data_IF_585828958806
#
_entry.id   IF_585828958806
#
_cell.length_a   1.000
_cell.length_b   1.000
_cell.length_c   1.000
_cell.angle_alpha   90.00
_cell.angle_beta   90.00
_cell.angle_gamma   90.00
#
_symmetry.space_group_name_H-M   'P 1'
#
loop_
_entity.id
_entity.type
_entity.pdbx_description
1 polymer ?
#
# COMPACT_ATOMS: atom_id res chain seq x y z
N UNK A 1 -35.72 -43.00 59.58
CA UNK A 1 -35.13 -43.45 58.34
C UNK A 1 -34.00 -42.43 57.92
N UNK A 2 -32.55 -42.70 58.63
CA UNK A 2 -31.47 -41.44 58.50
C UNK A 2 -30.84 -41.83 56.87
N UNK A 3 -31.16 -40.63 56.24
CA UNK A 3 -30.36 -40.93 55.14
C UNK A 3 -28.76 -39.89 55.45
N UNK A 4 -27.51 -40.79 54.66
CA UNK A 4 -26.37 -40.48 54.87
C UNK A 4 -25.89 -39.53 53.52
N UNK A 5 -25.46 -38.43 53.66
CA UNK A 5 -25.02 -37.47 52.54
C UNK A 5 -23.73 -38.31 52.34
N UNK A 6 -23.56 -37.40 51.01
CA UNK A 6 -22.31 -38.24 50.15
C UNK A 6 -21.09 -37.65 50.42
N UNK A 7 -20.00 -38.15 50.38
CA UNK A 7 -18.88 -38.10 50.55
C UNK A 7 -17.95 -36.98 49.60
N UNK A 8 -17.15 -36.34 50.08
CA UNK A 8 -16.16 -35.26 49.38
C UNK A 8 -14.96 -36.01 48.77
N UNK A 9 -14.90 -36.13 47.84
CA UNK A 9 -13.75 -36.27 46.79
C UNK A 9 -12.98 -35.28 46.77
N UNK A 10 -11.56 -35.00 47.08
CA UNK A 10 -10.08 -34.41 46.99
C UNK A 10 -10.10 -33.80 45.56
N UNK A 11 -9.63 -32.75 45.57
CA UNK A 11 -8.89 -32.16 44.26
C UNK A 11 -8.11 -32.55 44.45
N UNK A 12 -7.01 -32.87 42.66
CA UNK A 12 -5.91 -32.43 43.38
C UNK A 12 -5.10 -30.99 42.93
N UNK A 13 -4.36 -30.72 43.70
CA UNK A 13 -3.11 -29.52 43.67
C UNK A 13 -2.43 -29.80 42.72
N UNK A 14 -2.90 -28.93 41.51
CA UNK A 14 -1.71 -29.33 40.56
C UNK A 14 -0.81 -27.60 40.38
N UNK A 15 0.02 -27.85 40.63
CA UNK A 15 1.21 -26.94 40.70
C UNK A 15 1.84 -26.71 39.60
N UNK A 16 0.96 -25.80 38.97
CA UNK A 16 1.67 -24.75 37.64
C UNK A 16 2.93 -24.24 37.60
N UNK A 17 3.67 -24.99 37.34
CA UNK A 17 5.36 -24.38 36.96
C UNK A 17 4.84 -23.25 35.87
N UNK A 18 5.01 -22.06 36.40
CA UNK A 18 5.38 -21.15 35.47
C UNK A 18 6.58 -20.96 34.69
N UNK A 19 6.73 -21.43 33.12
CA UNK A 19 7.76 -21.42 32.88
C UNK A 19 8.01 -19.93 32.05
N UNK A 20 9.05 -19.65 32.50
CA UNK A 20 9.57 -17.80 32.48
C UNK A 20 9.81 -18.01 30.75
N UNK A 21 8.71 -17.93 29.67
CA UNK A 21 9.62 -17.43 28.48
C UNK A 21 9.91 -15.64 28.82
N UNK A 22 11.28 -15.92 28.27
CA UNK A 22 12.34 -15.40 28.23
C UNK A 22 11.96 -14.46 27.40
N UNK A 23 11.31 -13.20 27.16
CA UNK A 23 10.77 -12.44 26.36
C UNK A 23 12.19 -11.86 24.96
N UNK A 24 12.54 -12.34 24.43
CA UNK A 24 12.96 -12.37 23.07
C UNK A 24 13.51 -11.03 22.59
N UNK A 25 14.43 -9.94 23.34
CA UNK A 25 14.33 -8.77 22.59
C UNK A 25 14.60 -8.68 21.46
N UNK A 26 13.43 -8.88 20.75
CA UNK A 26 13.54 -8.18 19.27
C UNK A 26 13.79 -7.03 18.60
N UNK A 27 14.56 -6.72 18.54
CA UNK A 27 15.17 -5.01 17.88
C UNK A 27 14.03 -4.66 17.25
N UNK A 28 13.56 -3.34 17.80
CA UNK A 28 12.32 -2.87 16.91
C UNK A 28 12.67 -3.37 15.01
N UNK A 29 12.03 -3.88 14.71
CA UNK A 29 11.74 -3.93 13.78
C UNK A 29 11.69 -2.45 12.36
N UNK A 30 12.65 -2.41 11.53
CA UNK A 30 13.03 -1.01 10.82
C UNK A 30 11.77 -0.28 10.20
N UNK A 31 11.07 0.43 10.69
CA UNK A 31 10.31 1.38 10.19
C UNK A 31 9.95 1.55 8.98
N UNK A 32 9.00 0.41 7.84
CA UNK A 32 8.71 0.70 6.44
C UNK A 32 8.40 2.25 6.05
N UNK A 33 9.33 2.57 4.81
CA UNK A 33 8.93 4.09 4.60
C UNK A 33 8.31 4.00 2.61
N UNK A 34 6.98 4.27 2.97
CA UNK A 34 6.38 4.19 1.65
C UNK A 34 5.72 5.39 1.73
N UNK A 35 6.42 6.27 -0.12
CA UNK A 35 6.20 7.03 -0.65
C UNK A 35 4.96 6.41 -1.44
N UNK A 36 3.71 7.37 -0.86
CA UNK A 36 2.22 7.68 -2.27
C UNK A 36 2.49 8.58 -2.85
N UNK A 37 2.19 8.41 -4.03
CA UNK A 37 2.34 9.45 -5.29
C UNK A 37 0.81 9.30 -5.98
N UNK A 38 -0.09 10.25 -5.55
CA UNK A 38 -1.15 10.85 -6.42
C UNK A 38 -0.81 11.28 -7.62
N UNK A 39 -1.33 10.68 -8.44
CA UNK A 39 -0.61 11.07 -10.43
C UNK A 39 -1.08 12.26 -10.83
N UNK A 40 -0.46 13.10 -11.64
CA UNK A 40 -1.08 14.37 -11.93
C UNK A 40 -0.83 15.38 -11.22
N UNK A 41 -1.68 16.75 -11.33
CA UNK A 41 -1.68 18.12 -10.82
C UNK A 41 -2.42 19.10 -11.44
N UNK A 42 -2.89 19.73 -10.95
CA UNK A 42 -3.57 21.47 -11.91
C UNK A 42 -2.59 21.48 -13.07
N UNK A 43 -1.31 21.61 -13.06
CA UNK A 43 -0.52 21.76 -14.57
C UNK A 43 -0.49 20.72 -15.27
N UNK A 44 -0.68 19.71 -14.81
CA UNK A 44 -0.49 18.34 -15.83
C UNK A 44 -1.46 17.40 -15.41
N UNK A 45 -2.90 17.83 -16.01
CA UNK A 45 -3.99 17.10 -16.08
C UNK A 45 -3.97 15.79 -16.44
N UNK A 46 -4.93 14.93 -15.90
CA UNK A 46 -5.17 13.45 -16.05
C UNK A 46 -6.62 13.81 -17.36
N UNK A 47 -6.87 11.87 -17.00
CA UNK A 47 -8.49 12.09 -17.89
C UNK A 47 -9.47 12.91 -17.49
N UNK A 48 -10.28 13.49 -17.91
CA UNK A 48 -11.42 13.92 -17.81
C UNK A 48 -13.00 12.82 -17.99
N UNK A 49 -13.70 12.64 -17.20
CA UNK A 49 -14.93 11.85 -17.12
C UNK A 49 -16.16 12.29 -16.26
N UNK A 50 -17.21 12.37 -16.64
CA UNK A 50 -18.40 11.96 -15.76
C UNK A 50 -18.14 12.83 -14.21
N UNK A 51 -18.07 14.44 -15.02
CA UNK A 51 -17.46 15.40 -14.24
C UNK A 51 -16.30 15.57 -12.87
N UNK A 52 -15.68 13.73 -13.27
CA UNK A 52 -14.48 13.63 -12.48
C UNK A 52 -13.64 14.70 -12.79
N UNK A 53 -12.33 14.53 -12.33
CA UNK A 53 -10.76 15.04 -12.82
C UNK A 53 -9.91 14.52 -12.46
N UNK A 54 -9.11 13.50 -12.77
CA UNK A 54 -8.20 12.17 -12.07
C UNK A 54 -7.37 12.73 -11.29
N UNK A 55 -6.95 14.14 -11.77
CA UNK A 55 -6.16 14.28 -10.81
C UNK A 55 -6.58 14.77 -8.82
N UNK A 56 -7.81 15.19 -9.11
CA UNK A 56 -8.60 15.34 -7.63
C UNK A 56 -8.73 13.91 -7.05
N UNK A 57 -9.04 13.19 -7.82
CA UNK A 57 -9.40 11.40 -7.81
C UNK A 57 -8.25 10.76 -7.29
N UNK A 58 -7.18 11.24 -7.97
CA UNK A 58 -6.11 10.28 -7.69
C UNK A 58 -5.48 10.69 -5.79
N UNK A 59 -5.97 12.26 -6.03
CA UNK A 59 -5.40 13.03 -4.61
C UNK A 59 -6.42 12.44 -3.36
N UNK A 60 -7.27 12.00 -3.69
CA UNK A 60 -8.19 11.82 -2.51
C UNK A 60 -8.06 10.34 -2.44
N UNK A 61 -7.82 9.75 -2.99
CA UNK A 61 -7.49 8.21 -3.23
C UNK A 61 -6.43 8.26 -2.14
N UNK A 62 -5.42 8.91 -2.42
CA UNK A 62 -3.72 9.02 -1.80
C UNK A 62 -4.02 9.96 -0.72
N UNK A 63 -4.46 10.53 -0.16
CA UNK A 63 -4.70 10.67 1.53
C UNK A 63 -5.73 10.13 2.19
N UNK A 64 -6.13 9.26 1.51
CA UNK A 64 -7.62 8.33 2.35
C UNK A 64 -6.20 7.03 2.75
N UNK A 65 -5.62 6.80 1.88
CA UNK A 65 -4.50 5.92 1.83
C UNK A 65 -3.58 5.99 2.58
N UNK A 66 -3.51 7.15 3.36
CA UNK A 66 -2.15 7.93 3.89
C UNK A 66 -2.68 7.65 5.32
N UNK A 67 -3.84 8.44 5.75
CA UNK A 67 -4.83 8.32 6.97
C UNK A 67 -4.72 6.83 7.32
N UNK A 68 -5.05 5.94 6.39
CA UNK A 68 -5.30 4.56 7.00
C UNK A 68 -4.09 4.03 7.46
N UNK A 69 -2.70 3.99 6.24
CA UNK A 69 -1.53 3.52 6.67
C UNK A 69 -0.96 4.55 8.04
N UNK A 70 -0.98 5.43 8.22
CA UNK A 70 -0.75 6.33 9.99
C UNK A 70 -0.80 5.26 10.86
N UNK A 71 -2.02 4.70 10.56
CA UNK A 71 -2.49 3.54 12.14
C UNK A 71 -1.52 2.46 12.58
N UNK A 72 -0.45 2.17 11.56
CA UNK A 72 0.61 1.25 11.60
C UNK A 72 1.97 1.88 12.01
N UNK A 73 2.47 1.72 13.19
CA UNK A 73 3.48 2.25 13.71
C UNK A 73 4.43 1.66 13.14
N UNK A 74 4.89 0.61 12.60
CA UNK A 74 6.15 -0.04 11.85
C UNK A 74 5.56 0.26 10.28
N UNK A 75 5.09 1.88 9.95
CA UNK A 75 4.70 2.08 8.77
C UNK A 75 5.04 3.87 8.86
N UNK A 76 6.27 4.22 7.68
CA UNK A 76 6.47 5.63 7.82
C UNK A 76 5.39 6.04 6.24
N UNK A 77 4.37 7.15 6.28
CA UNK A 77 4.11 7.09 4.89
C UNK A 77 4.35 8.44 4.51
N UNK A 78 5.10 8.92 3.44
CA UNK A 78 4.99 10.27 2.73
C UNK A 78 4.04 10.05 1.73
N UNK A 79 3.76 11.41 1.13
CA UNK A 79 2.68 11.46 0.07
C UNK A 79 3.20 12.80 -0.88
N UNK A 80 3.40 12.63 -2.24
CA UNK A 80 4.27 14.13 -2.92
C UNK A 80 3.41 15.32 -3.06
N UNK A 81 2.19 14.53 -2.83
CA UNK A 81 1.60 16.11 -2.56
C UNK A 81 -0.45 15.85 -2.42
N UNK A 82 -0.74 16.54 -1.33
CA UNK A 82 -1.56 16.84 -0.46
C UNK A 82 -2.25 17.72 -1.41
N UNK A 83 -2.54 18.73 -1.99
CA UNK A 83 -3.36 19.55 -3.07
C UNK A 83 -3.13 19.33 -4.66
N UNK A 84 -3.65 20.42 -5.39
CA UNK A 84 -3.59 20.48 -7.15
C UNK A 84 -2.34 20.94 -7.25
N UNK A 85 -1.64 21.33 -6.52
CA UNK A 85 -0.20 21.77 -6.71
C UNK A 85 0.68 20.90 -7.29
N UNK A 86 1.81 21.00 -8.32
CA UNK A 86 2.42 20.02 -8.41
C UNK A 86 3.96 20.01 -7.28
N UNK A 87 4.23 18.82 -7.74
CA UNK A 87 5.66 18.81 -6.26
C UNK A 87 6.51 20.18 -6.99
N UNK A 88 6.98 20.07 -8.02
CA UNK A 88 7.84 21.47 -8.57
C UNK A 88 6.76 21.89 -9.95
N UNK A 89 6.67 23.21 -9.81
CA UNK A 89 6.36 23.85 -11.11
C UNK A 89 7.59 23.50 -12.33
N UNK A 90 7.45 22.74 -12.79
CA UNK A 90 8.83 22.37 -13.96
C UNK A 90 7.55 21.90 -15.18
N UNK A 91 8.29 21.47 -16.40
CA UNK A 91 7.86 20.23 -17.43
C UNK A 91 7.30 19.43 -16.80
N UNK A 92 6.49 18.72 -17.91
CA UNK A 92 6.43 17.18 -17.28
C UNK A 92 7.31 16.17 -16.56
N UNK A 93 7.91 16.36 -17.97
CA UNK A 93 9.34 14.76 -17.47
C UNK A 93 10.20 15.18 -16.32
N UNK A 94 10.32 16.93 -16.23
CA UNK A 94 11.07 17.35 -14.27
C UNK A 94 10.32 17.24 -13.70
N UNK A 95 8.98 17.07 -13.43
CA UNK A 95 7.92 17.06 -12.39
C UNK A 95 8.05 15.33 -12.19
N UNK A 96 7.73 14.89 -12.92
CA UNK A 96 7.87 12.93 -13.26
C UNK A 96 9.38 12.64 -12.17
N UNK A 97 10.22 13.04 -12.63
CA UNK A 97 11.60 13.42 -12.23
C UNK A 97 12.21 13.07 -10.87
N UNK A 98 10.94 14.83 -10.49
CA UNK A 98 11.33 15.06 -9.22
C UNK A 98 10.43 14.21 -7.91
N UNK A 99 9.49 13.41 -9.09
CA UNK A 99 8.88 12.32 -7.67
C UNK A 99 9.55 11.23 -7.76
N UNK A 100 10.35 10.56 -8.73
CA UNK A 100 11.03 9.66 -8.26
C UNK A 100 12.69 10.22 -7.47
N UNK A 101 13.05 11.14 -7.46
CA UNK A 101 14.35 11.63 -6.36
C UNK A 101 13.77 11.64 -5.03
N UNK A 102 12.61 12.18 -5.18
CA UNK A 102 11.85 12.05 -3.66
C UNK A 102 11.94 10.49 -2.89
N UNK A 103 11.29 9.45 -3.94
CA UNK A 103 11.66 8.57 -3.33
C UNK A 103 13.11 8.45 -2.76
N UNK A 104 13.96 8.41 -3.88
CA UNK A 104 15.52 8.37 -3.24
C UNK A 104 15.88 8.99 -2.18
N UNK A 105 15.24 10.22 -1.97
CA UNK A 105 16.23 10.38 -0.73
C UNK A 105 15.24 11.07 0.50
N UNK A 106 13.93 10.21 0.40
CA UNK A 106 13.60 9.53 1.44
C UNK A 106 14.00 8.32 1.86
N UNK A 107 14.70 7.55 1.08
CA UNK A 107 15.15 6.08 1.04
C UNK A 107 14.19 4.75 1.30
N UNK A 108 12.67 5.25 0.31
CA UNK A 108 11.33 4.51 0.38
C UNK A 108 11.70 3.02 -0.15
N UNK A 109 10.94 2.11 0.70
CA UNK A 109 10.83 1.13 0.32
C UNK A 109 10.01 0.43 -0.85
N UNK A 110 8.99 2.00 -0.91
CA UNK A 110 7.82 1.35 -1.63
C UNK A 110 7.27 2.79 -2.27
N UNK A 111 7.24 2.61 -3.74
CA UNK A 111 6.63 4.14 -4.15
C UNK A 111 5.14 3.14 -5.15
N UNK A 112 4.25 4.23 -4.39
CA UNK A 112 2.68 3.93 -5.02
C UNK A 112 1.82 5.12 -5.89
N UNK A 113 2.26 4.91 -6.94
CA UNK A 113 1.17 5.58 -7.85
C UNK A 113 -0.45 5.43 -8.09
N UNK A 114 -0.64 6.79 -7.77
CA UNK A 114 -2.25 6.57 -8.14
C UNK A 114 -2.70 6.86 -9.61
N UNK A 115 -3.10 6.41 -10.46
CA UNK A 115 -3.98 6.46 -11.70
C UNK A 115 -5.39 6.41 -11.81
N UNK A 116 -5.92 6.97 -12.68
CA UNK A 116 -7.07 6.35 -13.46
C UNK A 116 -7.07 6.29 -14.90
N UNK A 117 -6.92 5.28 -15.59
CA UNK A 117 -7.03 5.20 -16.95
C UNK A 117 -8.46 5.86 -17.27
N UNK A 118 -8.18 6.22 -19.13
CA UNK A 118 -9.34 6.93 -19.54
C UNK A 118 -9.42 5.79 -20.98
N UNK A 119 -10.76 4.92 -21.26
CA UNK A 119 -10.51 4.33 -22.21
C UNK A 119 -11.53 5.29 -23.49
N UNK A 120 -11.13 5.70 -24.26
CA UNK A 120 -12.00 6.08 -25.63
C UNK A 120 -13.27 5.62 -26.14
N UNK A 121 -12.98 3.85 -25.96
CA UNK A 121 -14.15 2.97 -26.72
C UNK A 121 -15.16 2.97 -25.11
N UNK A 122 -14.59 3.14 -23.72
CA UNK A 122 -15.89 3.09 -22.64
C UNK A 122 -15.89 1.27 -23.00
N UNK A 123 -14.97 0.06 -23.00
CA UNK A 123 -14.91 -1.36 -23.04
C UNK A 123 -14.40 -1.57 -22.27
N UNK A 124 -13.77 -1.01 -21.29
CA UNK A 124 -12.56 -1.21 -20.46
C UNK A 124 -12.90 -0.39 -19.26
N UNK A 125 -13.09 -1.79 -17.93
CA UNK A 125 -13.67 -1.14 -16.74
C UNK A 125 -12.65 -1.92 -15.70
N UNK A 126 -11.99 -1.79 -14.39
CA UNK A 126 -11.63 -2.57 -13.57
C UNK A 126 -9.98 -1.74 -13.04
N UNK A 127 -9.38 -2.71 -12.53
CA UNK A 127 -7.93 -2.28 -11.91
C UNK A 127 -6.61 -2.84 -12.84
N UNK A 128 -5.88 -2.37 -13.14
CA UNK A 128 -4.59 -2.57 -13.63
C UNK A 128 -3.43 -2.28 -12.34
N UNK A 129 -2.16 -3.16 -11.90
CA UNK A 129 -1.24 -2.77 -11.67
C UNK A 129 -0.04 -2.88 -12.73
N UNK A 130 0.70 -1.69 -12.88
CA UNK A 130 2.12 -1.20 -13.27
C UNK A 130 2.86 -1.15 -12.93
N UNK A 131 3.99 -3.00 -12.86
CA UNK A 131 5.04 -3.13 -11.79
C UNK A 131 6.25 -2.25 -12.73
N UNK A 132 7.09 -1.35 -12.09
CA UNK A 132 8.49 -1.26 -12.76
C UNK A 132 9.52 -2.41 -12.72
N UNK A 133 10.24 -2.56 -13.77
CA UNK A 133 11.32 -3.18 -14.41
C UNK A 133 12.35 -2.24 -13.79
N UNK A 134 13.51 -3.34 -13.14
CA UNK A 134 14.84 -3.03 -12.28
C UNK A 134 15.57 -2.56 -13.76
N UNK A 135 16.55 -1.49 -13.83
CA UNK A 135 17.13 -1.23 -15.08
C UNK A 135 18.54 -1.63 -15.19
N UNK A 136 18.38 -3.25 -14.70
CA UNK A 136 19.37 -3.98 -15.41
C UNK A 136 19.30 -4.89 -16.64
N UNK A 137 20.60 -5.01 -17.08
CA UNK A 137 20.65 -5.90 -18.29
C UNK A 137 20.04 -7.73 -18.30
N UNK A 138 18.95 -7.75 -17.22
CA UNK A 138 18.11 -8.93 -16.93
C UNK A 138 16.83 -7.53 -16.53
N UNK A 139 15.73 -7.41 -17.49
CA UNK A 139 14.58 -6.62 -16.70
C UNK A 139 13.60 -7.99 -16.26
N UNK A 140 13.80 -7.68 -14.86
CA UNK A 140 12.86 -8.09 -14.10
C UNK A 140 12.18 -7.00 -12.85
N UNK A 141 11.01 -7.66 -12.55
CA UNK A 141 10.18 -6.97 -11.38
C UNK A 141 10.57 -7.84 -10.26
N UNK A 142 11.16 -7.20 -8.83
CA UNK A 142 11.67 -7.76 -7.96
C UNK A 142 10.35 -8.52 -7.44
N UNK A 143 10.47 -9.69 -6.46
CA UNK A 143 9.57 -10.59 -6.02
C UNK A 143 8.88 -9.85 -5.05
N UNK A 144 9.21 -8.82 -4.50
CA UNK A 144 8.48 -7.90 -3.17
C UNK A 144 7.72 -6.77 -4.37
N UNK A 145 7.93 -6.29 -5.34
CA UNK A 145 6.91 -5.67 -6.16
C UNK A 145 6.10 -6.44 -6.60
N UNK A 146 6.23 -7.82 -7.24
CA UNK A 146 5.15 -8.31 -7.71
C UNK A 146 3.91 -8.68 -6.56
N UNK A 147 4.81 -9.52 -5.19
CA UNK A 147 4.09 -9.15 -4.00
C UNK A 147 2.97 -8.19 -3.21
N UNK A 148 3.93 -7.34 -3.92
CA UNK A 148 2.87 -5.80 -3.35
C UNK A 148 1.92 -5.89 -4.39
N UNK A 149 2.05 -6.03 -5.50
CA UNK A 149 0.66 -5.95 -6.43
C UNK A 149 -0.06 -6.81 -6.65
N UNK A 150 0.30 -7.88 -6.53
CA UNK A 150 -0.70 -9.25 -6.43
C UNK A 150 -1.48 -8.55 -4.93
N UNK A 151 -1.28 -8.42 -3.95
CA UNK A 151 -1.85 -8.36 -2.67
C UNK A 151 -2.93 -7.29 -2.96
N UNK A 152 -1.96 -5.94 -3.38
CA UNK A 152 -3.50 -4.97 -4.26
C UNK A 152 -4.39 -5.10 -4.64
N UNK A 153 -3.93 -6.35 -6.04
CA UNK A 153 -5.27 -6.17 -6.75
C UNK A 153 -6.12 -7.27 -6.66
N UNK A 154 -5.34 -8.16 -5.48
CA UNK A 154 -6.25 -9.24 -4.71
C UNK A 154 -7.23 -8.27 -3.57
N UNK A 155 -6.83 -7.64 -2.99
CA UNK A 155 -7.99 -6.86 -2.09
C UNK A 155 -9.08 -6.01 -3.07
N UNK A 156 -7.84 -5.81 -4.12
CA UNK A 156 -9.26 -4.74 -5.38
C UNK A 156 -10.41 -5.72 -5.69
N UNK A 157 -10.17 -7.04 -6.07
CA UNK A 157 -11.20 -7.91 -6.31
C UNK A 157 -11.79 -8.19 -5.39
N UNK A 158 -11.44 -8.38 -3.89
CA UNK A 158 -12.55 -8.97 -3.44
C UNK A 158 -13.84 -7.63 -2.94
N UNK A 159 -13.32 -6.38 -3.27
CA UNK A 159 -14.08 -5.23 -3.29
C UNK A 159 -15.07 -4.83 -4.60
N UNK A 160 -14.88 -5.84 -5.50
CA UNK A 160 -15.65 -5.97 -6.45
C UNK A 160 -15.31 -5.30 -8.02
N UNK A 161 -14.36 -4.92 -7.60
CA UNK A 161 -13.18 -4.37 -8.80
C UNK A 161 -12.78 -5.44 -9.60
N UNK A 162 -13.17 -5.10 -10.47
CA UNK A 162 -12.29 -6.59 -12.05
C UNK A 162 -10.93 -6.31 -12.25
N UNK A 163 -9.99 -7.43 -12.28
CA UNK A 163 -8.63 -7.35 -12.36
C UNK A 163 -9.09 -7.23 -13.89
N UNK A 164 -8.23 -5.72 -14.90
CA UNK A 164 -7.21 -6.15 -16.29
C UNK A 164 -6.45 -6.58 -16.85
N UNK A 165 -5.81 -6.42 -15.49
CA UNK A 165 -4.30 -6.91 -15.83
C UNK A 165 -2.92 -6.75 -15.36
N UNK A 166 -2.35 -7.31 -15.37
CA UNK A 166 -0.72 -7.27 -14.44
C UNK A 166 0.10 -6.82 -15.53
N UNK A 167 0.92 -5.56 -15.77
CA UNK A 167 2.01 -5.06 -16.42
C UNK A 167 3.04 -5.10 -15.94
N UNK A 168 3.62 -5.31 -17.01
CA UNK A 168 5.16 -4.79 -16.42
C UNK A 168 5.76 -3.55 -17.48
N UNK A 169 6.19 -2.84 -16.97
CA UNK A 169 7.01 -1.68 -18.16
C UNK A 169 8.13 -1.29 -17.68
N UNK A 170 9.28 -0.34 -18.53
CA UNK A 170 10.49 -0.54 -18.20
C UNK A 170 9.87 1.04 -17.65
N UNK A 171 10.41 1.91 -16.61
CA UNK A 171 10.34 3.30 -16.41
C UNK A 171 11.35 3.84 -17.21
N UNK A 172 10.87 4.41 -18.63
CA UNK A 172 11.49 5.69 -19.65
C UNK A 172 11.85 7.09 -18.31
#
# INVERSE_FOLDING_TARGET
MKLTGPNETKKPEETAKASIIKKSSLSPAKSKVILLDPGHCRKHIGARGNGLKEEDVNLDIGKACRNYLNKYSDITVYITRTNNKCLKRLKLGDCLTARNNLAKRLSADSLVSFHINWDPEKKRSGAMILAAYNSGYNKYVSTTTQALGSSIMANLQELGIKSESFWFRTLE
#
